data_IF_901061633237
#
_entry.id   IF_901061633237
#
_cell.length_a   1.000
_cell.length_b   1.000
_cell.length_c   1.000
_cell.angle_alpha   90.00
_cell.angle_beta   90.00
_cell.angle_gamma   90.00
#
_symmetry.space_group_name_H-M   'P 1'
#
loop_
_entity.id
_entity.type
_entity.pdbx_description
1 polymer ?
#
# COMPACT_ATOMS: atom_id res chain seq x y z
N UNK A 1 10.04 5.35 -7.86
CA UNK A 1 8.81 3.82 -8.10
C UNK A 1 9.35 2.82 -7.00
N UNK A 2 8.46 2.49 -6.16
CA UNK A 2 8.69 1.04 -5.07
C UNK A 2 7.94 0.18 -6.05
N UNK A 3 8.38 -1.22 -6.37
CA UNK A 3 8.38 -2.31 -7.32
C UNK A 3 8.30 -3.32 -6.27
N UNK A 4 7.22 -4.45 -5.67
CA UNK A 4 7.39 -5.50 -4.88
C UNK A 4 7.92 -6.53 -6.13
N UNK A 5 8.99 -7.57 -6.01
CA UNK A 5 9.21 -8.52 -6.84
C UNK A 5 8.62 -10.00 -5.99
N UNK A 6 7.96 -10.23 -7.20
CA UNK A 6 7.24 -11.43 -6.31
C UNK A 6 6.83 -12.24 -7.04
N UNK A 7 6.04 -13.68 -6.89
CA UNK A 7 5.75 -14.69 -8.23
C UNK A 7 4.89 -14.28 -9.74
N UNK A 8 4.45 -12.46 -9.13
CA UNK A 8 3.84 -11.99 -10.31
C UNK A 8 4.55 -11.54 -11.00
N UNK A 9 5.65 -10.84 -10.35
CA UNK A 9 6.74 -9.39 -11.19
C UNK A 9 8.17 -10.29 -11.08
N UNK A 10 8.69 -10.52 -12.15
CA UNK A 10 9.97 -11.04 -12.28
C UNK A 10 11.15 -9.71 -12.20
N UNK A 11 12.30 -10.15 -12.19
CA UNK A 11 13.28 -9.24 -12.70
C UNK A 11 13.51 -8.45 -14.33
N UNK A 12 12.72 -9.43 -14.99
CA UNK A 12 12.61 -8.88 -16.37
C UNK A 12 11.49 -7.83 -16.52
N UNK A 13 10.47 -8.02 -15.63
CA UNK A 13 9.27 -6.96 -15.75
C UNK A 13 9.85 -5.87 -15.01
N UNK A 14 10.35 -5.86 -14.17
CA UNK A 14 11.65 -4.45 -13.59
C UNK A 14 12.25 -3.63 -14.02
N UNK A 15 12.93 -4.75 -15.19
CA UNK A 15 13.75 -4.14 -15.96
C UNK A 15 12.88 -3.36 -17.03
N UNK A 16 11.60 -4.31 -17.98
CA UNK A 16 10.96 -3.28 -18.79
C UNK A 16 10.53 -2.05 -17.88
N UNK A 17 10.14 -1.84 -16.87
CA UNK A 17 9.68 -1.06 -16.10
C UNK A 17 10.78 0.29 -15.68
N UNK A 18 11.90 0.17 -15.48
CA UNK A 18 13.27 0.83 -15.67
C UNK A 18 13.21 1.73 -17.23
N UNK A 19 13.09 0.44 -18.01
CA UNK A 19 13.54 1.14 -19.54
C UNK A 19 12.20 2.38 -19.97
N UNK A 20 11.11 1.88 -19.55
CA UNK A 20 10.25 2.98 -19.96
C UNK A 20 10.10 3.87 -19.15
N UNK A 21 10.78 4.07 -17.41
CA UNK A 21 10.71 5.17 -17.03
C UNK A 21 12.13 5.45 -16.73
N UNK A 22 12.82 6.28 -17.70
CA UNK A 22 14.57 6.48 -17.16
C UNK A 22 14.75 7.49 -16.65
N UNK A 23 13.92 8.44 -16.41
CA UNK A 23 13.80 9.52 -15.59
C UNK A 23 13.43 9.43 -13.70
N UNK A 24 12.78 8.08 -13.62
CA UNK A 24 12.52 7.85 -12.63
C UNK A 24 13.53 6.74 -11.62
N UNK A 25 13.85 7.10 -10.32
CA UNK A 25 14.11 5.81 -9.68
C UNK A 25 13.48 4.42 -9.61
N UNK A 26 13.73 3.33 -10.09
CA UNK A 26 12.81 2.29 -9.86
C UNK A 26 14.10 1.35 -8.57
N UNK A 27 12.84 1.27 -7.54
CA UNK A 27 13.91 0.29 -6.72
C UNK A 27 12.79 -0.75 -6.61
N UNK A 28 13.30 -2.05 -6.41
CA UNK A 28 13.07 -3.46 -6.24
C UNK A 28 13.02 -4.28 -4.90
N UNK A 29 11.88 -4.53 -3.86
CA UNK A 29 11.85 -5.07 -2.72
C UNK A 29 11.07 -6.50 -3.06
N UNK A 30 12.33 -7.44 -2.44
CA UNK A 30 11.77 -9.21 -2.40
C UNK A 30 10.47 -8.85 -1.48
N UNK A 31 9.21 -9.78 -1.72
CA UNK A 31 8.25 -9.90 -0.48
C UNK A 31 8.24 -11.11 -0.43
N UNK A 32 8.01 -11.29 0.77
CA UNK A 32 7.86 -12.53 1.31
C UNK A 32 7.05 -13.44 1.22
N UNK A 33 7.47 -15.05 1.17
CA UNK A 33 6.30 -16.43 0.58
C UNK A 33 5.77 -16.13 2.50
N UNK A 34 4.20 -15.78 2.42
CA UNK A 34 3.50 -16.50 3.31
C UNK A 34 2.82 -17.62 3.37
N UNK A 35 1.57 -17.14 2.47
CA UNK A 35 1.28 -19.18 2.37
C UNK A 35 0.72 -19.81 0.32
N UNK A 36 2.04 -19.15 0.52
CA UNK A 36 2.43 -20.10 -1.06
C UNK A 36 2.55 -19.52 -2.52
N UNK A 37 2.58 -20.30 -3.57
CA UNK A 37 2.33 -19.16 -4.47
C UNK A 37 0.94 -19.16 -4.88
N UNK A 38 -0.02 -19.93 -4.70
CA UNK A 38 -1.67 -18.95 -4.93
C UNK A 38 -1.99 -17.84 -4.37
N UNK A 39 -1.34 -17.89 -3.13
CA UNK A 39 -1.56 -16.25 -2.70
C UNK A 39 -0.37 -15.43 -3.33
N UNK A 40 -0.94 -14.47 -3.57
CA UNK A 40 -0.57 -13.18 -4.93
C UNK A 40 0.01 -11.74 -3.53
N UNK A 41 1.09 -11.89 -2.91
CA UNK A 41 1.63 -10.82 -2.08
C UNK A 41 1.59 -9.36 -3.28
N UNK A 42 0.95 -8.65 -3.66
CA UNK A 42 1.81 -7.57 -3.90
C UNK A 42 1.90 -6.47 -2.82
N UNK A 43 3.14 -5.52 -3.36
CA UNK A 43 3.24 -4.29 -2.73
C UNK A 43 2.44 -3.51 -1.73
N UNK A 44 1.35 -2.98 -2.51
CA UNK A 44 0.06 -2.11 -1.72
C UNK A 44 -1.07 -3.19 -1.23
N UNK A 45 -0.57 -4.11 -0.73
CA UNK A 45 -1.17 -5.14 0.16
C UNK A 45 -0.45 -5.36 1.51
N UNK A 46 0.78 -4.29 1.15
CA UNK A 46 1.43 -4.65 2.61
C UNK A 46 1.71 -2.55 2.58
N UNK A 47 1.96 -2.07 1.72
CA UNK A 47 2.35 -0.61 1.96
C UNK A 47 1.14 0.25 1.18
N UNK A 48 0.92 1.56 1.73
CA UNK A 48 0.30 2.16 0.47
C UNK A 48 0.64 3.96 1.16
N UNK A 49 0.96 4.87 0.16
CA UNK A 49 0.66 6.22 0.35
C UNK A 49 -0.27 6.89 0.30
N UNK A 50 -0.16 7.40 1.44
CA UNK A 50 -1.03 8.44 2.05
C UNK A 50 -0.73 10.26 1.25
N UNK A 51 0.35 10.38 1.81
CA UNK A 51 0.97 11.49 0.83
C UNK A 51 2.54 11.34 0.93
N UNK A 52 3.02 12.26 0.61
CA UNK A 52 4.65 12.54 0.36
C UNK A 52 5.75 12.16 1.31
N UNK A 53 4.92 12.18 2.82
CA UNK A 53 5.28 12.17 4.04
C UNK A 53 4.59 10.86 5.11
N UNK A 54 3.44 10.83 4.58
CA UNK A 54 2.95 9.70 5.60
C UNK A 54 2.14 8.27 4.34
N UNK A 55 2.79 7.32 4.98
CA UNK A 55 2.04 5.97 4.34
C UNK A 55 1.43 4.85 5.65
N UNK A 56 0.72 3.91 5.34
CA UNK A 56 -0.16 2.88 6.37
C UNK A 56 0.70 1.47 5.81
N UNK A 57 1.15 0.88 6.43
CA UNK A 57 1.52 -0.31 6.18
C UNK A 57 1.23 -1.64 7.60
N UNK A 58 1.40 -2.60 6.80
CA UNK A 58 1.06 -3.83 7.35
C UNK A 58 3.02 -4.42 7.85
N UNK A 59 3.87 -3.52 8.92
CA UNK A 59 5.04 -3.81 8.82
C UNK A 59 5.92 -4.85 9.48
N UNK A 60 5.02 -6.06 9.70
CA UNK A 60 5.69 -7.26 9.82
C UNK A 60 6.08 -8.46 8.82
N UNK A 61 5.35 -7.57 7.86
CA UNK A 61 5.63 -8.07 6.37
C UNK A 61 6.73 -7.53 5.20
N UNK A 62 6.91 -6.31 5.42
CA UNK A 62 7.48 -5.14 5.01
C UNK A 62 9.23 -6.07 4.93
N UNK A 63 9.83 -5.59 3.50
CA UNK A 63 11.07 -6.34 3.54
C UNK A 63 12.28 -4.88 4.51
N UNK A 64 12.88 -5.85 5.14
CA UNK A 64 13.92 -4.89 6.14
C UNK A 64 14.37 -3.71 5.65
N UNK A 65 15.10 -3.58 3.88
CA UNK A 65 15.44 -2.76 3.56
C UNK A 65 14.39 -1.54 3.12
N UNK A 66 13.39 -1.94 3.16
CA UNK A 66 12.25 -1.00 2.67
C UNK A 66 11.81 -0.04 3.73
N UNK A 67 11.71 -0.88 4.93
CA UNK A 67 11.54 0.07 6.41
C UNK A 67 12.48 0.91 6.82
N UNK A 68 14.08 0.55 6.26
CA UNK A 68 15.13 1.54 6.41
C UNK A 68 14.80 2.51 5.02
N UNK A 69 14.50 2.10 4.23
CA UNK A 69 14.21 3.60 2.67
C UNK A 69 13.19 4.58 3.44
N UNK A 70 12.24 4.06 3.96
CA UNK A 70 11.12 4.86 4.58
C UNK A 70 11.59 5.68 5.62
N UNK A 71 12.26 5.42 6.57
CA UNK A 71 13.12 5.91 8.04
C UNK A 71 13.88 6.67 7.18
N UNK A 72 14.96 6.41 5.96
CA UNK A 72 15.73 7.60 5.91
C UNK A 72 15.15 8.94 4.88
N UNK A 73 14.07 8.73 4.11
CA UNK A 73 13.32 9.64 3.34
C UNK A 73 11.97 10.34 4.05
N UNK A 74 12.35 10.14 5.66
CA UNK A 74 11.12 10.54 6.79
C UNK A 74 9.60 10.46 6.40
N UNK A 75 9.28 9.44 6.13
CA UNK A 75 8.12 9.18 5.33
C UNK A 75 7.75 8.58 6.74
N UNK A 76 6.62 8.90 8.00
CA UNK A 76 5.85 8.17 8.90
C UNK A 76 5.02 7.13 8.45
N UNK A 77 5.20 5.94 9.12
CA UNK A 77 4.14 5.10 8.86
C UNK A 77 3.13 4.83 9.72
N UNK A 78 1.53 4.60 9.39
CA UNK A 78 0.32 4.30 9.92
C UNK A 78 0.70 2.98 10.06
N UNK A 79 0.63 2.13 11.58
CA UNK A 79 1.20 0.66 11.27
C UNK A 79 -0.40 0.03 11.65
N UNK A 80 -0.70 -0.55 10.05
CA UNK A 80 -1.54 -1.80 10.95
C UNK A 80 -1.47 -2.89 11.71
N UNK A 81 -2.96 -2.95 12.55
CA UNK A 81 -2.50 -4.07 13.62
C UNK A 81 -2.64 -5.92 12.78
N UNK A 82 -2.63 -6.97 13.36
CA UNK A 82 -2.38 -7.86 12.84
C UNK A 82 -4.10 -8.40 12.48
N UNK A 83 -4.81 -7.84 13.48
CA UNK A 83 -5.93 -8.47 13.26
C UNK A 83 -7.07 -7.61 12.04
N UNK A 84 -6.48 -6.45 11.88
CA UNK A 84 -6.84 -6.18 10.41
C UNK A 84 -6.21 -6.12 9.11
N UNK A 85 -5.27 -6.89 8.88
CA UNK A 85 -4.62 -7.11 7.82
C UNK A 85 -5.49 -7.91 6.64
N UNK A 86 -5.51 -9.02 7.44
CA UNK A 86 -6.81 -9.68 6.48
C UNK A 86 -7.63 -9.16 5.78
N UNK A 87 -8.42 -8.20 6.95
CA UNK A 87 -9.85 -7.02 6.48
C UNK A 87 -9.09 -6.00 5.35
N UNK A 88 -7.90 -6.24 4.98
CA UNK A 88 -7.56 -5.11 3.92
C UNK A 88 -7.00 -3.68 4.67
N UNK A 89 -6.78 -4.01 5.57
CA UNK A 89 -6.35 -2.74 6.41
C UNK A 89 -4.94 -1.77 5.73
N UNK A 90 -4.13 -2.47 5.77
CA UNK A 90 -3.30 -1.91 4.52
C UNK A 90 -3.75 -0.63 3.17
N UNK A 91 -4.95 -1.44 2.82
CA UNK A 91 -5.22 -1.18 1.53
C UNK A 91 -6.25 0.25 1.36
N UNK A 92 -5.66 1.43 1.60
CA UNK A 92 -6.39 2.42 2.31
C UNK A 92 -5.58 3.84 0.97
N UNK A 93 -6.70 4.30 0.03
CA UNK A 93 -6.36 5.21 -0.95
C UNK A 93 -6.13 6.57 -0.28
N UNK A 94 -5.09 7.17 -0.59
CA UNK A 94 -4.86 8.88 -0.32
C UNK A 94 -5.40 9.26 -1.20
N UNK A 95 -6.08 10.76 -0.30
CA UNK A 95 -6.65 11.72 -1.69
C UNK A 95 -5.65 12.84 -1.27
N UNK A 96 -6.00 13.97 -1.73
CA UNK A 96 -5.86 15.71 -1.65
C UNK A 96 -4.47 15.50 -0.69
N UNK A 97 -3.86 14.87 -1.45
CA UNK A 97 -2.09 15.14 -0.98
C UNK A 97 -2.02 14.48 0.66
N UNK A 98 -3.01 13.62 1.25
CA UNK A 98 -3.06 13.46 2.14
C UNK A 98 -4.03 13.85 3.31
N UNK A 99 -4.18 14.92 2.82
CA UNK A 99 -5.72 15.36 3.78
C UNK A 99 -7.63 14.63 4.06
N UNK A 100 -7.57 13.34 3.00
CA UNK A 100 -8.75 12.75 2.94
C UNK A 100 -8.17 11.27 2.44
N UNK A 101 -8.60 10.17 3.02
CA UNK A 101 -8.11 8.70 2.60
C UNK A 101 -9.38 7.87 2.23
N UNK A 102 -9.73 6.89 1.55
CA UNK A 102 -10.57 6.01 1.15
C UNK A 102 -9.85 5.25 1.91
N UNK A 103 -10.90 4.15 3.06
CA UNK A 103 -10.88 3.20 3.19
C UNK A 103 -11.96 2.23 3.58
N UNK A 104 -11.82 0.83 3.38
CA UNK A 104 -12.80 -0.51 3.84
C UNK A 104 -12.89 -0.29 5.24
N UNK A 105 -14.72 -0.66 5.31
CA UNK A 105 -15.04 -0.14 6.32
C UNK A 105 -15.06 -1.96 7.68
N UNK A 106 -14.59 -1.08 9.02
CA UNK A 106 -14.66 -2.35 9.82
C UNK A 106 -13.17 -2.57 10.19
N UNK A 107 -12.04 -1.88 9.85
CA UNK A 107 -10.31 -1.53 10.13
C UNK A 107 -10.43 -0.36 10.95
N UNK A 108 -11.19 -0.45 12.19
CA UNK A 108 -11.23 0.80 13.11
C UNK A 108 -9.72 1.25 13.88
N UNK A 109 -9.50 -0.15 13.74
CA UNK A 109 -7.34 0.28 14.61
C UNK A 109 -7.06 1.62 13.95
N UNK A 110 -6.86 1.16 12.25
CA UNK A 110 -6.09 1.52 11.24
C UNK A 110 -7.11 3.28 11.01
N UNK A 111 -7.84 2.84 11.20
CA UNK A 111 -9.11 4.23 10.88
C UNK A 111 -8.61 5.18 11.73
N UNK A 112 -8.62 5.12 13.29
CA UNK A 112 -8.26 6.04 14.31
C UNK A 112 -6.69 6.43 14.27
N UNK A 113 -5.86 5.40 13.89
CA UNK A 113 -4.41 5.64 13.49
C UNK A 113 -4.30 6.78 12.44
N UNK A 114 -5.15 6.70 11.13
CA UNK A 114 -5.01 7.47 10.68
C UNK A 114 -5.45 8.91 10.60
N UNK A 115 -6.84 8.74 11.55
CA UNK A 115 -7.52 10.05 12.07
C UNK A 115 -6.15 11.12 12.76
N UNK A 116 -5.60 10.09 14.01
CA UNK A 116 -4.73 10.78 15.16
C UNK A 116 -3.39 11.16 14.22
N UNK A 117 -2.99 10.83 12.71
CA UNK A 117 -2.47 11.35 11.68
C UNK A 117 -2.74 12.45 11.45
N UNK A 118 -3.72 13.01 11.15
CA UNK A 118 -4.69 14.27 11.04
C UNK A 118 -5.21 13.83 9.82
N UNK A 119 -5.29 12.30 8.93
CA UNK A 119 -6.60 12.25 7.80
C UNK A 119 -7.82 12.46 8.43
N UNK A 120 -8.12 12.98 7.44
CA UNK A 120 -9.75 12.77 7.26
C UNK A 120 -10.15 11.11 6.21
N UNK A 121 -10.85 10.22 6.99
CA UNK A 121 -11.24 8.73 6.83
C UNK A 121 -12.54 8.49 6.26
N UNK A 122 -12.57 8.46 4.88
CA UNK A 122 -13.78 8.43 4.23
C UNK A 122 -13.72 6.45 3.91
N UNK A 123 -15.38 5.67 4.65
CA UNK A 123 -15.36 4.76 4.75
C UNK A 123 -16.12 4.28 3.91
N UNK A 124 -16.15 2.72 3.10
CA UNK A 124 -16.99 2.06 2.45
C UNK A 124 -17.57 0.76 2.84
N UNK A 125 -18.26 0.17 2.48
CA UNK A 125 -18.79 -1.61 3.43
C UNK A 125 -18.12 -2.03 2.31
N UNK A 126 -18.07 -2.16 1.40
CA UNK A 126 -16.95 -3.13 0.02
C UNK A 126 -17.91 -4.57 -0.26
N UNK A 127 -18.74 -5.04 0.97
CA UNK A 127 -19.09 -6.34 0.67
C UNK A 127 -19.11 -6.79 -0.89
N UNK A 128 -19.50 -5.82 -1.59
CA UNK A 128 -19.84 -7.03 -2.97
C UNK A 128 -18.50 -6.64 -4.03
N UNK A 129 -17.94 -5.56 -3.64
CA UNK A 129 -16.63 -5.77 -4.79
C UNK A 129 -15.56 -5.53 -4.25
N UNK A 130 -15.31 -5.70 -3.31
CA UNK A 130 -13.75 -5.41 -2.19
C UNK A 130 -13.56 -7.01 -1.13
N UNK A 131 -15.27 -7.30 -1.01
CA UNK A 131 -14.47 -8.96 -0.24
C UNK A 131 -14.46 -9.86 -0.70
N UNK A 132 -15.77 -9.83 -2.02
CA UNK A 132 -15.73 -10.95 -2.72
C UNK A 132 -14.45 -10.96 -4.15
N UNK A 133 -14.18 -10.04 -4.62
CA UNK A 133 -13.01 -9.60 -5.05
C UNK A 133 -11.87 -9.66 -4.57
N UNK A 134 -11.46 -9.61 -3.36
CA UNK A 134 -9.81 -9.66 -2.63
C UNK A 134 -9.42 -8.27 -3.31
N UNK A 135 -9.97 -7.20 -3.36
CA UNK A 135 -9.12 -5.90 -3.50
C UNK A 135 -9.59 -4.75 -2.82
N UNK A 136 -9.26 -3.94 -2.23
CA UNK A 136 -9.42 -2.99 -1.66
C UNK A 136 -9.45 -1.67 -3.13
N UNK A 137 -9.49 -0.41 -1.86
CA UNK A 137 -10.07 1.06 -2.77
C UNK A 137 -8.64 1.49 -3.89
N UNK A 138 -7.70 0.74 -3.56
CA UNK A 138 -6.46 0.66 -4.26
C UNK A 138 -6.03 0.08 -5.25
N UNK A 139 -6.82 -0.89 -5.50
CA UNK A 139 -6.67 -2.28 -6.17
C UNK A 139 -7.78 -1.60 -7.14
N UNK A 140 -8.77 -1.01 -6.75
CA UNK A 140 -9.82 -0.72 -7.68
C UNK A 140 -9.95 0.70 -8.61
N UNK A 141 -9.22 1.67 -8.50
CA UNK A 141 -8.82 2.71 -8.81
C UNK A 141 -7.25 2.97 -9.76
N UNK A 142 -7.43 3.93 -10.59
CA UNK A 142 -6.23 4.49 -11.50
C UNK A 142 -6.06 5.41 -11.14
N UNK A 143 -5.64 6.56 -10.40
CA UNK A 143 -4.99 7.62 -10.49
C UNK A 143 -5.15 8.03 -12.02
N UNK A 144 -5.73 9.47 -12.67
CA UNK A 144 -5.42 9.65 -14.10
C UNK A 144 -4.51 10.85 -13.84
N UNK A 145 -4.28 11.57 -13.01
CA UNK A 145 -2.97 12.50 -12.53
C UNK A 145 -2.83 12.43 -11.02
N UNK A 146 -1.80 13.16 -10.82
CA UNK A 146 -1.17 13.21 -9.36
C UNK A 146 -1.28 14.83 -8.88
N UNK A 147 -1.83 15.31 -8.40
CA UNK A 147 -1.89 16.65 -7.83
C UNK A 147 -0.83 16.68 -6.77
N UNK A 148 0.22 17.49 -7.03
CA UNK A 148 1.54 17.75 -5.97
C UNK A 148 1.18 18.68 -4.99
#
# INVERSE_FOLDING_TARGET
LLVGRSYRTNDAGIEALRALLPDAEVLAFDLPHVHGRAEVLHLRSLLNPISSRLSVAYVPLLPARLVELLAERDIRVVEVPEEEFATMGPNVLGLDGGQRAVALAGNVVTRQRLEEAGVEVLEYEGDEISRKGDGGPTCLTLPLALTS
#
